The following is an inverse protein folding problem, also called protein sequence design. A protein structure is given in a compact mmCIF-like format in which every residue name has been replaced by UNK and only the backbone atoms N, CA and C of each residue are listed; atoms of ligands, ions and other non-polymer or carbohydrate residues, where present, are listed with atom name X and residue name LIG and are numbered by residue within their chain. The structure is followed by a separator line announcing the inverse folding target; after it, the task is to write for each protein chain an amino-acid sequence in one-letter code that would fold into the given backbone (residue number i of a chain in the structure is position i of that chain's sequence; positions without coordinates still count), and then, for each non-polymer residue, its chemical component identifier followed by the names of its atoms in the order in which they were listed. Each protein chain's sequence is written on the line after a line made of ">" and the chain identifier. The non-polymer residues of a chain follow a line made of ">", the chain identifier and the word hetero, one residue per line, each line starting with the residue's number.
data_IF_472939873952
#
_entry.id   IF_472939873952
#
_cell.length_a   1.000
_cell.length_b   1.000
_cell.length_c   1.000
_cell.angle_alpha   90.00
_cell.angle_beta   90.00
_cell.angle_gamma   90.00
#
_symmetry.space_group_name_H-M   'P 1'
#
loop_
_entity.id
_entity.type
_entity.pdbx_description
1 polymer ?
#
# COMPACT_ATOMS: atom_id res chain seq x y z
N UNK A 1 -16.30 35.08 -2.17
CA UNK A 1 -17.31 33.91 -2.58
C UNK A 1 -16.19 32.71 -3.42
N UNK A 2 -15.95 31.90 -2.42
CA UNK A 2 -14.98 31.03 -2.66
C UNK A 2 -15.63 29.65 -4.13
N UNK A 3 -15.31 29.53 -4.88
CA UNK A 3 -15.53 28.86 -5.97
C UNK A 3 -15.69 27.44 -5.76
N UNK A 4 -16.50 26.59 -5.59
CA UNK A 4 -16.13 25.14 -5.13
C UNK A 4 -15.15 24.30 -5.63
N UNK A 5 -13.80 24.07 -5.45
CA UNK A 5 -13.04 22.89 -5.91
C UNK A 5 -13.99 22.06 -7.54
N UNK A 6 -13.70 22.32 -8.18
CA UNK A 6 -14.39 21.19 -9.55
C UNK A 6 -13.84 19.62 -9.54
N UNK A 7 -15.03 18.66 -8.62
CA UNK A 7 -14.97 17.57 -8.89
C UNK A 7 -14.36 16.83 -10.20
N UNK A 8 -13.57 16.74 -10.55
CA UNK A 8 -13.55 15.78 -11.94
C UNK A 8 -12.95 14.81 -10.85
N UNK A 9 -13.92 13.42 -11.26
CA UNK A 9 -13.34 12.86 -11.28
C UNK A 9 -12.29 11.57 -12.20
N UNK A 10 -11.46 12.04 -11.23
CA UNK A 10 -10.20 11.32 -11.71
C UNK A 10 -10.54 9.66 -11.72
N UNK A 11 -10.88 9.15 -12.95
CA UNK A 11 -11.43 8.30 -13.73
C UNK A 11 -10.14 7.89 -14.62
N UNK A 12 -9.01 7.94 -14.02
CA UNK A 12 -8.19 7.19 -15.35
C UNK A 12 -8.68 5.91 -15.49
N UNK A 13 -8.71 5.98 -16.60
CA UNK A 13 -9.92 5.12 -17.21
C UNK A 13 -8.26 3.68 -17.88
N UNK A 14 -8.44 2.65 -17.62
CA UNK A 14 -7.45 1.44 -17.81
C UNK A 14 -7.53 1.72 -19.17
N UNK A 15 -6.73 1.27 -20.01
CA UNK A 15 -6.02 0.77 -21.38
C UNK A 15 -7.13 -0.23 -21.71
N UNK A 16 -8.08 -0.72 -22.66
CA UNK A 16 -8.29 -1.93 -23.06
C UNK A 16 -7.31 -2.97 -22.70
N UNK A 17 -8.34 -4.11 -21.81
CA UNK A 17 -7.36 -5.06 -21.70
C UNK A 17 -6.63 -5.34 -22.88
N UNK A 18 -6.74 -5.82 -23.54
CA UNK A 18 -6.17 -6.58 -24.97
C UNK A 18 -4.53 -5.44 -25.48
N UNK A 19 -5.31 -4.23 -25.26
CA UNK A 19 -3.65 -3.54 -25.71
C UNK A 19 -2.68 -3.59 -24.25
N UNK A 20 -3.29 -3.89 -23.08
CA UNK A 20 -2.63 -3.69 -21.82
C UNK A 20 -1.71 -4.81 -22.03
N UNK A 21 -2.20 -6.25 -22.18
CA UNK A 21 -1.66 -7.60 -23.06
C UNK A 21 -0.50 -7.49 -24.09
N UNK A 22 -0.58 -6.69 -24.95
CA UNK A 22 0.21 -6.25 -26.19
C UNK A 22 1.01 -5.61 -25.60
N UNK A 23 0.78 -4.59 -25.03
CA UNK A 23 2.27 -4.10 -23.90
C UNK A 23 3.34 -4.81 -23.36
N UNK A 24 2.40 -5.62 -22.53
CA UNK A 24 2.93 -6.82 -21.58
C UNK A 24 4.30 -7.58 -22.55
N UNK A 25 3.41 -8.04 -23.26
CA UNK A 25 3.96 -8.79 -24.03
C UNK A 25 5.44 -8.72 -25.00
N UNK A 26 5.38 -7.54 -25.66
CA UNK A 26 5.74 -6.61 -26.48
C UNK A 26 7.31 -6.25 -26.18
N UNK A 27 6.82 -5.08 -24.68
CA UNK A 27 7.29 -4.51 -24.24
C UNK A 27 7.22 -4.40 -22.88
N UNK A 28 7.85 -5.27 -22.09
CA UNK A 28 7.45 -5.74 -19.93
C UNK A 28 8.19 -4.36 -19.95
N UNK A 29 9.29 -3.69 -20.04
CA UNK A 29 9.64 -2.41 -19.15
C UNK A 29 8.38 -1.29 -19.71
N UNK A 30 8.04 -1.06 -20.73
CA UNK A 30 7.15 0.15 -20.80
C UNK A 30 5.57 -0.64 -20.11
N UNK A 31 5.33 -1.76 -20.10
CA UNK A 31 3.85 -1.90 -19.43
C UNK A 31 4.87 -1.64 -17.76
N UNK A 32 5.52 -1.77 -17.51
CA UNK A 32 6.09 -2.00 -16.00
C UNK A 32 6.01 -0.18 -15.25
N UNK A 33 6.57 0.47 -16.47
CA UNK A 33 6.89 1.81 -16.10
C UNK A 33 5.06 2.52 -16.54
N UNK A 34 4.49 2.37 -17.33
CA UNK A 34 3.00 2.30 -17.55
C UNK A 34 2.34 1.99 -15.98
N UNK A 35 2.38 1.42 -15.28
CA UNK A 35 1.60 0.86 -14.28
C UNK A 35 2.10 1.82 -12.69
N UNK A 36 3.67 2.34 -12.90
CA UNK A 36 3.80 2.74 -11.91
C UNK A 36 3.71 3.78 -11.96
N UNK A 37 3.34 5.09 -13.50
CA UNK A 37 2.95 6.27 -13.45
C UNK A 37 1.29 6.36 -13.25
N UNK A 38 0.84 4.96 -13.39
CA UNK A 38 -0.89 5.33 -12.92
C UNK A 38 -0.93 5.49 -11.45
N UNK A 39 0.45 4.58 -10.99
CA UNK A 39 0.05 4.86 -9.66
C UNK A 39 0.03 6.40 -8.67
N UNK A 40 1.71 6.37 -9.01
CA UNK A 40 1.88 8.00 -8.83
C UNK A 40 1.05 8.65 -9.17
N UNK A 41 0.12 9.00 -10.42
CA UNK A 41 -0.85 9.78 -10.70
C UNK A 41 -1.71 9.60 -9.23
N UNK A 42 -1.81 8.44 -9.34
CA UNK A 42 -3.42 8.14 -8.31
C UNK A 42 -2.92 8.89 -6.79
N UNK A 43 -1.96 8.74 -6.79
CA UNK A 43 -1.09 8.77 -5.11
C UNK A 43 -1.07 10.63 -5.36
N UNK A 44 -0.39 11.75 -6.19
CA UNK A 44 -0.18 12.76 -6.35
C UNK A 44 -1.98 13.57 -6.57
N UNK A 45 -2.85 12.99 -6.82
CA UNK A 45 -3.97 12.84 -7.08
C UNK A 45 -5.14 13.33 -5.59
N UNK A 46 -4.33 12.45 -4.72
CA UNK A 46 -5.05 12.68 -3.21
C UNK A 46 -4.23 13.75 -2.76
N UNK A 47 -5.21 13.90 -0.93
CA UNK A 47 -5.00 15.06 -0.11
C UNK A 47 -3.69 14.72 0.30
N UNK A 48 -3.08 15.93 0.39
CA UNK A 48 -0.97 15.66 0.95
C UNK A 48 -1.19 15.13 2.13
N UNK A 49 -2.25 15.22 3.14
CA UNK A 49 -2.42 14.14 4.53
C UNK A 49 -2.56 12.45 3.93
N UNK A 50 -2.62 12.23 2.57
CA UNK A 50 -2.93 10.86 2.70
C UNK A 50 -1.74 10.40 1.83
N UNK A 51 -1.02 11.41 0.84
CA UNK A 51 0.13 10.99 -0.01
C UNK A 51 1.01 10.32 0.84
N UNK A 52 1.50 11.20 2.11
CA UNK A 52 2.32 10.27 2.56
C UNK A 52 1.90 8.47 2.74
N UNK A 53 0.74 8.95 3.22
CA UNK A 53 0.60 7.06 3.53
C UNK A 53 0.49 5.87 2.36
N UNK A 54 0.09 6.74 1.23
CA UNK A 54 -0.26 6.08 0.40
C UNK A 54 0.94 5.83 -0.65
N UNK A 55 1.68 6.44 -1.07
CA UNK A 55 3.42 6.41 -0.88
C UNK A 55 4.11 4.82 0.12
N UNK A 56 3.82 5.02 1.14
CA UNK A 56 4.14 4.09 2.25
C UNK A 56 3.62 2.56 1.40
N UNK A 57 1.96 2.63 1.03
CA UNK A 57 1.52 1.90 0.97
C UNK A 57 1.76 1.26 -0.67
N UNK A 58 2.40 1.67 -1.51
CA UNK A 58 2.60 1.33 -2.88
C UNK A 58 4.14 1.12 -2.42
N UNK A 59 5.35 1.63 -1.58
CA UNK A 59 6.41 0.96 -1.45
C UNK A 59 6.27 -0.29 -0.36
N UNK A 60 5.29 -0.63 -0.07
CA UNK A 60 5.13 -1.76 0.78
C UNK A 60 4.55 -3.11 -0.07
N UNK A 61 3.65 -2.87 -1.25
CA UNK A 61 3.17 -3.48 -2.29
C UNK A 61 4.33 -3.59 -3.22
N UNK A 62 5.45 -3.00 -3.61
CA UNK A 62 6.67 -3.17 -4.32
C UNK A 62 7.29 -4.26 -3.76
N UNK A 63 7.10 -3.77 -2.09
CA UNK A 63 8.51 -4.96 -1.92
C UNK A 63 7.84 -6.34 -1.72
N UNK A 64 6.91 -6.30 -1.40
CA UNK A 64 5.71 -7.87 -1.37
C UNK A 64 5.75 -8.46 -2.69
N UNK A 65 5.74 -8.02 -3.76
CA UNK A 65 5.35 -8.04 -5.16
C UNK A 65 6.82 -8.78 -5.82
N UNK A 66 8.14 -8.04 -5.60
CA UNK A 66 9.31 -8.67 -5.31
C UNK A 66 9.90 -9.76 -5.09
N UNK A 67 8.70 -9.96 -3.48
CA UNK A 67 9.44 -11.37 -3.19
C UNK A 67 8.39 -12.87 -3.88
N UNK A 68 7.28 -12.50 -5.02
CA UNK A 68 6.50 -13.43 -5.75
C UNK A 68 7.43 -14.15 -6.43
N UNK A 69 7.33 -15.10 -6.60
CA UNK A 69 8.20 -16.16 -7.51
C UNK A 69 7.59 -16.34 -9.10
N UNK A 70 6.08 -16.00 -8.94
CA UNK A 70 5.24 -16.15 -10.68
C UNK A 70 4.26 -15.08 -10.68
N UNK A 71 4.17 -14.81 -11.99
CA UNK A 71 2.34 -13.99 -11.75
C UNK A 71 1.38 -14.13 -10.92
N UNK A 72 1.06 -16.01 -11.06
CA UNK A 72 0.16 -15.96 -10.02
C UNK A 72 0.38 -15.41 -9.00
N UNK A 73 1.31 -16.01 -8.12
CA UNK A 73 1.35 -15.30 -7.03
C UNK A 73 1.54 -14.44 -6.48
N UNK A 74 2.10 -13.54 -7.31
CA UNK A 74 1.74 -11.93 -7.37
C UNK A 74 0.34 -11.44 -7.37
N UNK A 75 -0.44 -12.07 -8.57
CA UNK A 75 -1.82 -11.58 -8.57
C UNK A 75 -2.76 -12.34 -7.01
N UNK A 76 -2.08 -13.27 -6.13
CA UNK A 76 -2.89 -13.94 -5.23
C UNK A 76 -2.58 -12.75 -4.16
N UNK A 77 -1.26 -12.17 -3.82
CA UNK A 77 -0.79 -11.39 -3.14
C UNK A 77 -2.05 -9.98 -2.90
N UNK A 78 -1.52 -9.34 -4.41
CA UNK A 78 -2.27 -8.38 -5.22
C UNK A 78 -3.68 -8.33 -4.37
N UNK A 79 -4.67 -9.44 -4.38
CA UNK A 79 -5.89 -9.78 -3.91
C UNK A 79 -6.27 -9.72 -2.83
N UNK A 80 -5.01 -10.48 -1.90
CA UNK A 80 -5.12 -10.14 -0.55
C UNK A 80 -4.70 -9.07 -0.40
N UNK A 81 -3.61 -8.26 -0.49
CA UNK A 81 -3.91 -6.46 -0.23
C UNK A 81 -5.05 -5.59 -0.20
N UNK A 82 -5.78 -6.18 -1.39
CA UNK A 82 -7.37 -5.58 -1.65
C UNK A 82 -8.05 -5.72 -0.67
N UNK A 83 -8.04 -7.32 -0.24
CA UNK A 83 -8.86 -7.73 0.78
C UNK A 83 -8.90 -6.88 1.76
N UNK A 84 -7.44 -6.79 2.56
CA UNK A 84 -7.23 -6.28 3.98
C UNK A 84 -7.27 -4.81 3.57
N UNK A 85 -7.40 -3.74 2.59
CA UNK A 85 -7.73 -2.61 2.54
C UNK A 85 -9.44 -2.08 2.67
N UNK A 86 -9.98 -3.27 1.87
CA UNK A 86 -11.41 -3.15 1.68
C UNK A 86 -12.23 -3.64 3.26
N UNK A 87 -11.45 -4.72 4.17
CA UNK A 87 -11.99 -5.11 5.65
C UNK A 87 -11.60 -3.53 6.60
N UNK A 88 -10.18 -3.03 5.90
CA UNK A 88 -9.96 -1.68 6.71
C UNK A 88 -11.19 -0.37 6.53
N UNK A 89 -11.48 -0.30 5.66
CA UNK A 89 -12.56 0.50 4.91
C UNK A 89 -13.61 0.22 5.74
N UNK A 90 -14.49 -0.89 5.18
CA UNK A 90 -15.72 -1.30 5.83
C UNK A 90 -15.86 -0.99 7.47
N UNK A 91 -14.46 -1.29 8.22
CA UNK A 91 -14.06 -0.83 9.70
C UNK A 91 -14.59 0.62 10.17
N UNK A 92 -13.82 1.57 9.48
CA UNK A 92 -13.54 2.73 9.45
C UNK A 92 -15.04 3.20 9.51
N UNK A 93 -16.09 2.64 8.23
CA UNK A 93 -17.09 3.27 8.61
C UNK A 93 -18.06 2.80 9.31
N UNK A 94 -17.74 1.74 9.93
CA UNK A 94 -18.67 0.78 11.14
C UNK A 94 -18.41 1.65 11.94
N UNK A 95 -17.18 2.67 12.48
CA UNK A 95 -17.34 3.41 13.69
C UNK A 95 -16.02 2.43 14.49
N UNK A 96 -15.52 1.30 14.04
CA UNK A 96 -14.38 0.25 14.61
C UNK A 96 -13.50 0.83 14.76
N UNK A 97 -12.73 2.50 14.83
CA UNK A 97 -11.44 2.50 14.78
C UNK A 97 -10.99 2.32 15.38
N UNK A 98 -10.02 1.27 16.35
CA UNK A 98 -9.84 0.60 17.73
C UNK A 98 -9.23 2.03 18.09
N UNK A 99 -9.85 2.02 19.24
CA UNK A 99 -9.11 2.76 20.10
C UNK A 99 -7.42 2.51 19.94
N UNK A 100 -6.75 3.88 20.26
CA UNK A 100 -5.20 3.61 20.51
C UNK A 100 -4.98 3.29 21.35
N UNK A 101 -4.85 1.93 21.83
CA UNK A 101 -4.76 1.23 23.33
C UNK A 101 -3.02 1.87 23.42
N UNK A 102 -3.34 2.82 24.28
CA UNK A 102 -2.07 3.58 24.78
C UNK A 102 -0.93 2.22 24.88
N UNK A 103 0.05 2.45 24.64
CA UNK A 103 1.13 1.20 24.50
C UNK A 103 1.89 1.38 25.98
N UNK A 104 2.06 0.14 26.98
CA UNK A 104 2.84 0.06 27.95
C UNK A 104 4.67 0.09 27.69
N UNK A 105 4.45 1.66 28.08
CA UNK A 105 6.00 2.02 27.93
C UNK A 105 7.08 1.06 29.17
N UNK A 106 7.34 -0.41 28.97
CA UNK A 106 8.56 -1.13 29.55
C UNK A 106 9.53 -0.50 29.39
N UNK A 107 10.44 0.05 30.59
CA UNK A 107 11.70 0.49 30.67
C UNK A 107 12.32 -0.32 30.15
N UNK A 108 13.78 -0.07 29.57
CA UNK A 108 15.10 -0.88 29.34
C UNK A 108 15.94 -1.36 30.37
N UNK A 109 15.95 -2.52 30.87
CA UNK A 109 16.32 -3.36 31.81
C UNK A 109 17.45 -3.78 30.94
N UNK A 110 19.09 -3.08 30.65
CA UNK A 110 19.97 -3.62 31.00
C UNK A 110 19.98 -5.35 31.82
N UNK A 111 20.20 -6.54 31.11
CA UNK A 111 20.53 -7.73 31.48
C UNK A 111 21.93 -7.46 32.33
N UNK A 112 21.28 -7.64 33.50
CA UNK A 112 22.73 -7.29 34.65
C UNK A 112 22.87 -9.23 34.53
N UNK A 113 24.85 -9.00 34.01
CA UNK A 113 25.29 -10.17 34.28
C UNK A 113 24.99 -11.17 35.29
N UNK A 114 23.88 -11.64 35.63
CA UNK A 114 24.27 -12.81 36.26
C UNK A 114 25.12 -14.29 35.85
N UNK A 115 26.37 -13.94 36.52
CA UNK A 115 27.15 -14.93 36.10
C UNK A 115 28.55 -14.98 37.18
N UNK A 116 28.20 -14.70 38.45
CA UNK A 116 28.60 -15.22 39.45
C UNK A 116 27.50 -16.17 40.38
N UNK A 117 28.07 -16.99 40.40
CA UNK A 117 27.37 -17.94 41.11
C UNK A 117 27.12 -19.63 40.65
N UNK A 118 27.59 -20.58 39.95
CA UNK A 118 27.75 -21.32 40.21
C UNK A 118 29.41 -22.24 39.91
N UNK A 119 29.73 -22.48 40.96
CA UNK A 119 30.92 -23.32 40.96
C UNK A 119 30.72 -24.87 40.81
#
# INVERSE_FOLDING_TARGET
>A
MTTPPTDIPYIQALPPFDELVELAKHNPEAFTQFKKEMCEEMILSASESMQQRLWAQQSHIDRVVGQCKNPVHTNVILMRELSQQMVRFRNALDGDLQQDSVAEVVPFRPRANSNDEWR
#
